data_IF_322250530282
#
_entry.id   IF_322250530282
#
_cell.length_a   1.000
_cell.length_b   1.000
_cell.length_c   1.000
_cell.angle_alpha   90.00
_cell.angle_beta   90.00
_cell.angle_gamma   90.00
#
_symmetry.space_group_name_H-M   'P 1'
#
loop_
_entity.id
_entity.type
_entity.pdbx_description
1 polymer ?
#
# COMPACT_ATOMS: atom_id res chain seq x y z
N UNK A 1 -13.73 12.68 40.40
CA UNK A 1 -14.52 12.70 38.87
C UNK A 1 -12.57 12.11 38.37
N UNK A 2 -13.13 11.19 37.94
CA UNK A 2 -11.95 10.07 37.72
C UNK A 2 -11.75 10.49 35.69
N UNK A 3 -11.08 11.69 35.49
CA UNK A 3 -10.48 12.64 34.23
C UNK A 3 -9.18 11.15 33.78
N UNK A 4 -9.61 10.16 32.83
CA UNK A 4 -8.74 9.79 32.70
C UNK A 4 -8.68 9.85 31.42
N UNK A 5 -7.32 11.19 31.04
CA UNK A 5 -7.15 11.33 29.69
C UNK A 5 -6.41 10.27 29.28
N UNK A 6 -7.06 9.38 28.57
CA UNK A 6 -6.49 8.88 27.58
C UNK A 6 -5.83 9.32 26.19
N UNK A 7 -5.17 9.41 26.18
CA UNK A 7 -3.99 9.93 24.58
C UNK A 7 -4.23 8.94 23.94
N UNK A 8 -5.25 8.61 22.76
CA UNK A 8 -4.92 7.53 21.84
C UNK A 8 -4.28 8.41 20.66
N UNK A 9 -3.35 7.75 20.30
CA UNK A 9 -2.68 8.37 18.39
C UNK A 9 -3.58 7.43 17.78
N UNK A 10 -3.68 7.98 16.36
CA UNK A 10 -4.21 7.53 15.02
C UNK A 10 -3.20 7.06 14.59
N UNK A 11 -2.76 5.73 13.97
CA UNK A 11 -1.82 5.35 13.50
C UNK A 11 -1.84 5.24 11.97
N UNK A 12 -0.76 6.10 11.66
CA UNK A 12 -0.95 6.70 10.17
C UNK A 12 0.72 5.26 9.66
N UNK A 13 0.14 4.36 9.10
CA UNK A 13 1.61 3.62 8.55
C UNK A 13 2.05 4.47 7.25
N UNK A 14 3.57 4.74 7.40
CA UNK A 14 4.07 5.31 6.15
C UNK A 14 3.98 4.73 4.48
N UNK A 15 3.31 3.53 4.45
CA UNK A 15 2.79 2.96 3.03
C UNK A 15 1.15 2.25 3.32
N UNK A 16 0.63 3.47 2.68
CA UNK A 16 -1.22 3.43 3.14
C UNK A 16 -1.92 2.76 1.81
N UNK A 17 -0.55 2.73 0.39
CA UNK A 17 -1.37 2.21 -0.66
C UNK A 17 -0.70 1.06 -0.71
N UNK A 18 -0.06 0.15 0.39
CA UNK A 18 0.40 -1.41 -0.04
C UNK A 18 1.24 -1.60 -1.24
N UNK A 19 0.55 -2.75 -1.74
CA UNK A 19 1.63 -3.32 -2.93
C UNK A 19 1.09 -2.56 -4.38
N UNK A 20 -0.25 -2.08 -3.99
CA UNK A 20 -0.72 -1.92 -5.39
C UNK A 20 -0.60 -1.13 -6.57
N UNK A 21 0.07 0.02 -5.80
CA UNK A 21 0.64 0.83 -7.28
C UNK A 21 1.95 0.23 -7.87
N UNK A 22 2.96 -0.42 -7.21
CA UNK A 22 3.77 -1.02 -8.27
C UNK A 22 3.54 -2.24 -9.19
N UNK A 23 1.89 -3.19 -8.67
CA UNK A 23 1.65 -4.06 -9.07
C UNK A 23 1.38 -3.34 -10.67
N UNK A 24 0.68 -2.06 -10.34
CA UNK A 24 -0.32 -1.20 -11.78
C UNK A 24 0.72 -0.59 -12.71
N UNK A 25 1.55 0.00 -12.24
CA UNK A 25 2.75 0.58 -12.79
C UNK A 25 3.46 -1.16 -13.66
N UNK A 26 3.55 -1.93 -13.09
CA UNK A 26 4.33 -2.86 -13.97
C UNK A 26 2.94 -3.75 -15.07
N UNK A 27 2.02 -3.83 -14.93
CA UNK A 27 1.08 -4.23 -16.06
C UNK A 27 1.04 -3.45 -16.85
N UNK A 28 0.81 -1.74 -16.62
CA UNK A 28 0.80 -0.91 -17.80
C UNK A 28 1.44 -0.80 -18.74
N UNK A 29 2.83 -0.88 -18.21
CA UNK A 29 4.46 -1.03 -18.62
C UNK A 29 4.54 -2.29 -19.27
N UNK A 30 4.04 -3.61 -19.20
CA UNK A 30 3.85 -4.97 -19.56
C UNK A 30 3.44 -4.82 -20.50
N UNK A 31 2.18 -4.23 -20.97
CA UNK A 31 0.81 -4.23 -21.99
C UNK A 31 1.52 -4.11 -23.42
N UNK A 32 1.46 -3.04 -23.15
CA UNK A 32 2.82 -2.36 -24.85
C UNK A 32 4.39 -3.64 -25.14
N UNK A 33 4.60 -4.37 -24.07
CA UNK A 33 5.72 -4.79 -24.60
C UNK A 33 5.37 -6.39 -25.20
N UNK A 34 3.97 -6.84 -24.23
CA UNK A 34 3.43 -7.92 -24.35
C UNK A 34 3.02 -7.86 -26.06
N UNK A 35 2.23 -6.89 -26.26
CA UNK A 35 1.45 -6.75 -27.69
C UNK A 35 2.87 -6.33 -28.67
N UNK A 36 3.96 -6.11 -28.43
CA UNK A 36 4.86 -5.79 -29.47
C UNK A 36 5.80 -7.41 -29.45
N UNK A 37 5.70 -8.34 -28.63
CA UNK A 37 6.09 -9.27 -28.34
C UNK A 37 5.76 -10.28 -29.27
N UNK A 38 4.28 -10.20 -29.50
CA UNK A 38 3.32 -10.91 -30.58
C UNK A 38 3.04 -10.65 -31.86
N UNK A 39 2.97 -9.25 -31.67
CA UNK A 39 2.17 -8.98 -33.11
C UNK A 39 3.61 -7.89 -34.28
N UNK A 40 4.95 -7.86 -33.45
CA UNK A 40 6.12 -7.59 -33.74
C UNK A 40 7.36 -8.69 -33.98
N UNK A 41 6.63 -9.78 -34.15
CA UNK A 41 7.48 -10.91 -35.10
C UNK A 41 7.58 -11.16 -35.89
N UNK A 42 7.16 -10.05 -37.01
CA UNK A 42 7.62 -10.41 -38.79
C UNK A 42 8.66 -10.12 -39.16
N UNK A 43 8.84 -10.86 -40.42
CA UNK A 43 10.12 -11.15 -41.46
C UNK A 43 10.52 -9.89 -41.69
N UNK A 44 9.51 -9.06 -42.32
CA UNK A 44 9.30 -8.03 -43.58
C UNK A 44 8.20 -6.79 -42.72
N UNK A 45 8.54 -6.07 -41.69
CA UNK A 45 7.96 -5.53 -40.98
C UNK A 45 7.36 -4.03 -41.45
N UNK A 46 5.91 -4.02 -41.27
CA UNK A 46 5.60 -2.54 -42.06
C UNK A 46 6.19 -1.58 -40.88
N UNK A 47 5.55 -0.03 -40.98
CA UNK A 47 6.04 1.21 -40.47
C UNK A 47 5.36 0.71 -39.06
N UNK A 48 4.52 0.55 -38.89
CA UNK A 48 3.15 0.14 -37.85
C UNK A 48 4.66 -0.99 -36.95
N UNK A 49 4.50 -1.94 -37.68
CA UNK A 49 5.81 -3.24 -36.97
C UNK A 49 6.88 -2.58 -36.11
N UNK A 50 7.59 -1.99 -37.13
CA UNK A 50 9.15 -1.57 -36.61
C UNK A 50 9.20 -0.51 -35.73
N UNK A 51 7.89 0.37 -35.51
CA UNK A 51 7.02 1.39 -34.17
C UNK A 51 7.16 0.12 -33.05
N UNK A 52 6.18 -0.74 -33.20
CA UNK A 52 5.96 -1.86 -32.12
C UNK A 52 7.17 -2.50 -31.70
N UNK A 53 8.26 -2.94 -32.45
CA UNK A 53 9.42 -3.35 -32.40
C UNK A 53 10.31 -2.46 -31.64
N UNK A 54 10.17 -1.40 -31.99
CA UNK A 54 11.28 0.06 -31.35
C UNK A 54 10.26 0.45 -30.18
N UNK A 55 9.03 0.55 -29.42
CA UNK A 55 8.20 0.73 -28.37
C UNK A 55 8.83 -0.79 -27.30
N UNK A 56 8.85 -1.88 -27.97
CA UNK A 56 8.71 -3.26 -27.28
C UNK A 56 10.39 -3.23 -26.63
N UNK A 57 11.38 -3.02 -27.85
CA UNK A 57 13.06 -3.21 -27.34
C UNK A 57 13.27 -1.84 -26.36
N UNK A 58 12.77 -0.77 -26.28
CA UNK A 58 13.23 0.19 -25.38
C UNK A 58 12.07 0.33 -24.31
N UNK A 59 11.12 -0.51 -24.12
CA UNK A 59 10.28 -0.78 -22.54
C UNK A 59 10.48 -2.01 -22.10
N UNK A 60 11.53 -2.70 -23.05
CA UNK A 60 12.31 -3.98 -22.44
C UNK A 60 13.18 -4.16 -21.07
N UNK A 61 12.74 -5.10 -19.84
CA UNK A 61 13.47 -4.76 -18.47
C UNK A 61 15.18 -4.73 -18.57
N UNK A 62 15.62 -4.00 -18.01
CA UNK A 62 17.10 -3.44 -18.12
C UNK A 62 17.49 -2.59 -19.00
N UNK A 63 16.21 -1.45 -19.27
CA UNK A 63 16.91 -0.03 -20.49
C UNK A 63 16.59 0.82 -19.54
N UNK A 64 17.36 1.67 -19.52
CA UNK A 64 17.38 3.02 -18.55
C UNK A 64 15.90 3.78 -18.68
N UNK A 65 15.25 3.63 -20.04
CA UNK A 65 13.81 4.05 -20.06
C UNK A 65 13.12 3.76 -19.83
N UNK A 66 12.90 2.22 -19.32
CA UNK A 66 12.08 1.63 -18.97
C UNK A 66 12.24 1.98 -16.87
N UNK A 67 13.06 2.23 -16.59
CA UNK A 67 13.47 2.51 -15.46
C UNK A 67 13.12 3.58 -14.91
N UNK A 68 13.45 4.74 -15.78
CA UNK A 68 12.46 6.15 -15.39
C UNK A 68 10.93 5.86 -15.31
N UNK A 69 10.80 5.33 -16.76
CA UNK A 69 8.81 5.39 -16.67
C UNK A 69 8.51 4.71 -15.67
N UNK A 70 9.30 3.59 -15.21
CA UNK A 70 8.69 2.74 -14.07
C UNK A 70 8.81 3.51 -12.55
N UNK A 71 9.81 3.87 -12.06
CA UNK A 71 10.27 4.74 -11.54
C UNK A 71 9.06 6.05 -11.21
N UNK A 72 8.75 7.05 -12.13
CA UNK A 72 7.58 7.39 -12.55
C UNK A 72 6.59 7.60 -11.97
N UNK A 73 5.81 6.10 -12.83
CA UNK A 73 4.62 5.82 -12.81
C UNK A 73 4.34 4.90 -11.70
N UNK A 74 5.19 4.04 -10.48
CA UNK A 74 5.02 3.85 -9.00
C UNK A 74 5.00 5.28 -8.84
N UNK A 75 5.29 6.53 -8.88
CA UNK A 75 5.46 7.85 -7.59
C UNK A 75 3.70 8.35 -7.85
N UNK A 76 3.48 8.14 -8.94
CA UNK A 76 1.85 8.80 -9.75
C UNK A 76 0.99 7.80 -9.51
N UNK A 77 1.21 6.49 -9.49
CA UNK A 77 0.34 5.50 -8.64
C UNK A 77 0.39 5.65 -7.39
N UNK A 78 1.47 5.46 -6.39
CA UNK A 78 1.27 6.02 -4.74
C UNK A 78 -0.03 7.07 -4.49
N UNK A 79 0.73 8.53 -5.03
CA UNK A 79 0.01 9.37 -4.61
C UNK A 79 -1.49 8.90 -5.16
N UNK A 80 -2.03 8.54 -6.23
CA UNK A 80 -3.09 8.50 -7.09
C UNK A 80 -3.81 7.88 -6.24
N UNK A 81 -3.30 6.27 -5.75
CA UNK A 81 -4.13 5.27 -4.94
C UNK A 81 -4.54 5.84 -3.58
N UNK A 82 -3.45 6.38 -2.85
CA UNK A 82 -3.73 6.91 -1.68
C UNK A 82 -5.03 8.20 -1.78
N UNK A 83 -5.07 9.12 -2.39
CA UNK A 83 -6.04 9.74 -3.05
C UNK A 83 -7.03 9.36 -2.99
N UNK A 84 -7.52 8.12 -3.80
CA UNK A 84 -8.62 7.18 -3.94
C UNK A 84 -8.97 6.97 -2.80
N UNK A 85 -8.47 6.30 -2.39
CA UNK A 85 -8.77 4.92 -0.92
C UNK A 85 -9.00 6.14 0.21
N UNK A 86 -8.45 7.04 0.66
CA UNK A 86 -8.45 8.08 1.39
C UNK A 86 -9.19 8.99 2.15
N UNK A 87 -10.53 9.02 2.34
CA UNK A 87 -11.10 10.47 2.46
C UNK A 87 -10.73 11.22 4.20
N UNK A 88 -10.06 11.85 3.63
CA UNK A 88 -9.65 13.33 5.01
C UNK A 88 -11.08 13.66 5.70
N UNK A 89 -12.03 14.28 4.84
CA UNK A 89 -12.93 14.66 5.44
C UNK A 89 -13.62 13.31 6.22
N UNK A 90 -13.83 12.41 5.89
CA UNK A 90 -14.86 10.81 6.55
C UNK A 90 -14.00 10.79 7.84
N UNK A 91 -12.72 10.48 7.63
CA UNK A 91 -11.75 10.57 8.99
C UNK A 91 -12.72 11.47 9.77
N UNK A 92 -11.97 12.86 9.39
CA UNK A 92 -12.32 13.54 10.49
C UNK A 92 -14.31 14.10 10.70
N UNK A 93 -14.84 14.03 10.41
CA UNK A 93 -16.51 13.85 10.93
C UNK A 93 -16.60 12.35 11.77
N UNK A 94 -15.70 11.16 11.60
CA UNK A 94 -15.92 10.02 12.20
C UNK A 94 -15.38 10.41 13.89
N UNK A 95 -14.13 11.26 13.75
CA UNK A 95 -13.04 11.94 15.11
C UNK A 95 -14.59 12.40 15.75
N UNK A 96 -14.88 13.51 15.38
CA UNK A 96 -16.44 14.62 15.73
C UNK A 96 -17.39 13.87 16.26
N UNK A 97 -17.77 12.62 15.21
CA UNK A 97 -18.78 11.61 15.99
C UNK A 97 -18.29 10.70 16.75
N UNK A 98 -17.23 10.56 17.53
CA UNK A 98 -16.62 9.69 18.65
C UNK A 98 -16.06 10.54 19.55
N UNK A 99 -16.74 11.87 19.43
CA UNK A 99 -15.99 12.44 20.54
C UNK A 99 -14.24 13.01 20.75
N UNK A 100 -13.42 12.69 19.66
CA UNK A 100 -12.55 12.78 19.41
C UNK A 100 -11.67 14.13 18.82
N UNK A 101 -10.98 14.45 19.55
CA UNK A 101 -10.50 15.69 18.46
C UNK A 101 -8.82 16.17 18.82
N UNK A 102 -8.22 16.45 17.64
CA UNK A 102 -6.85 16.61 17.70
C UNK A 102 -6.29 17.96 18.89
N UNK A 103 -5.08 17.32 19.66
CA UNK A 103 -4.95 18.85 20.04
C UNK A 103 -4.56 19.71 19.55
N UNK A 104 -5.09 21.31 19.74
CA UNK A 104 -4.68 22.28 19.17
C UNK A 104 -5.11 22.68 17.49
N UNK A 105 -6.64 21.84 17.19
CA UNK A 105 -6.78 21.88 15.97
C UNK A 105 -8.14 21.47 16.01
N UNK A 106 -8.91 22.68 15.70
CA UNK A 106 -10.55 23.18 15.41
C UNK A 106 -11.26 21.94 14.97
N UNK A 107 -12.34 20.87 15.68
CA UNK A 107 -12.93 19.87 14.96
C UNK A 107 -13.61 20.04 13.40
N UNK A 108 -13.23 19.39 12.82
CA UNK A 108 -14.12 19.06 11.12
C UNK A 108 -13.25 19.91 9.94
N UNK A 109 -13.35 20.97 9.28
CA UNK A 109 -12.74 21.13 8.08
C UNK A 109 -11.63 21.60 8.34
N UNK A 110 -10.69 21.71 9.50
CA UNK A 110 -9.36 22.18 9.86
C UNK A 110 -8.75 20.78 10.10
N UNK A 111 -9.31 19.54 11.13
CA UNK A 111 -8.71 18.72 11.18
C UNK A 111 -8.74 17.78 9.79
N UNK A 112 -9.74 17.81 8.75
CA UNK A 112 -9.70 17.07 7.77
C UNK A 112 -8.19 17.77 6.91
N UNK A 113 -7.80 18.88 7.04
CA UNK A 113 -6.80 19.62 5.95
C UNK A 113 -5.56 18.91 6.74
N UNK A 114 -5.26 19.01 8.26
CA UNK A 114 -4.21 18.63 8.93
C UNK A 114 -4.05 17.57 8.42
N UNK A 115 -4.59 16.21 8.58
CA UNK A 115 -4.87 15.01 7.84
C UNK A 115 -3.89 15.08 6.72
N UNK A 116 -5.06 15.16 5.93
CA UNK A 116 -4.76 15.56 4.35
C UNK A 116 -2.85 15.79 3.97
N UNK A 117 -2.53 17.05 4.81
CA UNK A 117 -1.65 17.63 4.73
C UNK A 117 -0.36 16.49 4.88
N UNK A 118 -0.83 15.88 6.26
CA UNK A 118 0.29 14.43 6.93
C UNK A 118 0.46 13.63 6.04
N UNK A 119 -0.56 13.36 5.59
CA UNK A 119 -0.67 12.07 4.28
C UNK A 119 -0.27 12.07 3.66
N UNK A 120 0.09 13.78 2.66
CA UNK A 120 0.77 14.11 2.06
C UNK A 120 2.19 13.55 1.81
N UNK A 121 2.88 14.16 2.87
CA UNK A 121 3.88 14.57 3.33
C UNK A 121 4.51 12.60 3.65
N UNK A 122 3.61 12.03 4.45
CA UNK A 122 3.77 10.73 4.64
C UNK A 122 3.97 10.08 2.92
N UNK A 123 2.88 9.91 2.49
CA UNK A 123 3.06 9.33 0.94
C UNK A 123 4.30 9.61 -0.16
N UNK A 124 4.85 11.05 0.12
CA UNK A 124 5.92 11.49 -0.56
C UNK A 124 7.47 10.83 -0.60
N UNK A 125 7.23 10.28 1.05
CA UNK A 125 8.32 9.21 1.50
C UNK A 125 8.21 8.10 0.99
N UNK A 126 7.32 7.64 1.13
CA UNK A 126 6.81 6.77 0.94
C UNK A 126 6.53 5.70 -0.44
N UNK A 127 6.51 6.94 -1.75
CA UNK A 127 6.61 6.66 -2.54
C UNK A 127 7.92 6.54 -2.66
N UNK A 128 8.91 7.12 -2.42
CA UNK A 128 10.70 6.97 -2.99
C UNK A 128 10.84 5.83 -2.25
N UNK A 129 10.33 5.30 -0.98
CA UNK A 129 10.93 4.28 -1.07
C UNK A 129 10.62 2.67 -1.52
N UNK A 130 9.61 2.79 -1.68
CA UNK A 130 8.84 2.12 -2.88
C UNK A 130 9.08 1.93 -3.95
N UNK A 131 9.55 3.25 -4.49
CA UNK A 131 10.41 3.14 -5.85
C UNK A 131 11.93 2.68 -6.07
N UNK A 132 12.63 3.15 -4.80
CA UNK A 132 13.99 2.59 -4.28
C UNK A 132 13.73 0.76 -4.22
N UNK A 133 12.78 0.51 -3.64
CA UNK A 133 12.80 -1.01 -3.37
C UNK A 133 12.80 -2.07 -4.52
N UNK A 134 11.74 -0.88 -5.82
CA UNK A 134 11.23 -1.44 -6.99
C UNK A 134 12.56 -1.84 -7.78
N UNK A 135 13.25 -0.70 -7.83
CA UNK A 135 14.59 0.09 -8.95
C UNK A 135 15.66 -0.66 -8.36
N UNK A 136 16.06 -0.99 -7.29
CA UNK A 136 16.88 -1.78 -6.37
C UNK A 136 17.56 -2.71 -7.43
N UNK A 137 16.05 -3.93 -7.66
CA UNK A 137 16.93 -5.44 -8.44
C UNK A 137 17.25 -4.92 -9.71
N UNK A 138 16.37 -4.19 -10.64
CA UNK A 138 16.47 -3.51 -12.21
C UNK A 138 17.82 -2.54 -12.55
N UNK A 139 18.06 -1.73 -11.26
CA UNK A 139 19.55 -1.35 -11.51
C UNK A 139 20.54 -2.54 -11.22
N UNK A 140 20.55 -3.53 -10.26
CA UNK A 140 21.52 -4.99 -10.53
C UNK A 140 21.29 -5.21 -12.17
N UNK A 141 20.28 -5.47 -12.66
CA UNK A 141 20.16 -6.20 -13.38
C UNK A 141 20.73 -5.35 -14.66
N UNK A 142 20.43 -4.12 -15.07
CA UNK A 142 21.58 -3.45 -15.72
C UNK A 142 22.59 -3.34 -15.83
N UNK A 143 23.32 -3.12 -14.11
CA UNK A 143 25.09 -3.79 -14.60
C UNK A 143 25.30 -5.52 -14.47
N UNK A 144 24.36 -5.97 -13.99
CA UNK A 144 24.88 -7.10 -14.01
C UNK A 144 23.94 -7.71 -14.93
N UNK A 145 24.33 -8.10 -16.66
CA UNK A 145 22.91 -9.04 -17.08
C UNK A 145 23.40 -10.14 -17.32
N UNK A 146 24.60 -10.60 -17.25
CA UNK A 146 25.31 -11.66 -17.23
C UNK A 146 24.63 -12.80 -16.02
N UNK A 147 23.84 -12.66 -14.78
CA UNK A 147 23.08 -13.08 -13.95
C UNK A 147 22.00 -13.15 -13.93
N UNK A 148 21.21 -13.89 -14.20
CA UNK A 148 19.75 -14.87 -14.27
C UNK A 148 19.19 -14.39 -12.87
N UNK A 149 18.89 -12.78 -12.40
CA UNK A 149 18.46 -13.01 -11.97
C UNK A 149 16.40 -13.20 -12.11
N UNK A 150 16.28 -14.37 -11.43
CA UNK A 150 14.38 -14.27 -11.63
C UNK A 150 13.56 -13.53 -10.56
N UNK A 151 14.16 -13.20 -9.96
CA UNK A 151 13.35 -11.95 -8.83
C UNK A 151 13.30 -10.73 -9.31
N UNK A 152 12.24 -10.21 -10.23
CA UNK A 152 11.91 -8.73 -10.02
C UNK A 152 11.70 -8.03 -9.38
N UNK A 153 11.92 -6.61 -8.77
CA UNK A 153 11.75 -6.13 -8.13
C UNK A 153 9.97 -5.71 -7.18
N UNK A 154 9.17 -6.04 -8.49
CA UNK A 154 7.70 -5.86 -8.07
C UNK A 154 7.68 -7.14 -7.57
N UNK A 155 8.71 -8.46 -7.84
CA UNK A 155 8.06 -10.17 -7.28
C UNK A 155 8.46 -10.25 -5.95
N UNK A 156 9.56 -9.34 -5.12
CA UNK A 156 10.17 -9.46 -3.65
C UNK A 156 9.17 -8.44 -3.01
N UNK A 157 8.75 -7.10 -3.40
CA UNK A 157 7.82 -6.42 -2.86
C UNK A 157 6.31 -6.86 -2.83
N UNK A 158 5.98 -7.83 -3.55
CA UNK A 158 4.75 -8.40 -3.31
C UNK A 158 4.92 -9.27 -2.44
N UNK A 159 5.97 -9.96 -2.54
CA UNK A 159 6.19 -11.54 -1.38
C UNK A 159 6.01 -10.69 0.40
N UNK A 160 6.69 -9.50 0.51
CA UNK A 160 6.84 -9.29 1.70
C UNK A 160 5.43 -8.06 2.14
N UNK A 161 5.06 -7.49 0.81
CA UNK A 161 3.63 -6.90 1.85
C UNK A 161 2.51 -7.67 1.71
N UNK A 162 2.31 -8.93 0.41
CA UNK A 162 1.22 -10.02 1.06
C UNK A 162 1.44 -10.80 2.10
N UNK A 163 2.36 -11.30 2.91
CA UNK A 163 3.06 -12.24 4.07
C UNK A 163 3.05 -11.06 5.00
N UNK A 164 3.57 -10.15 5.07
CA UNK A 164 2.42 -9.23 6.18
C UNK A 164 1.24 -8.63 6.51
N UNK A 165 0.28 -8.71 5.43
CA UNK A 165 -0.68 -8.31 5.01
C UNK A 165 -1.73 -9.73 5.73
N UNK A 166 -1.43 -11.03 5.60
CA UNK A 166 -1.41 -11.98 5.76
C UNK A 166 -1.33 -12.20 7.35
N UNK A 167 0.01 -11.95 7.97
CA UNK A 167 0.24 -12.40 9.43
C UNK A 167 -0.61 -11.13 10.08
N UNK A 168 -1.01 -9.90 9.64
CA UNK A 168 -2.25 -8.91 10.26
C UNK A 168 -3.53 -9.71 9.94
N UNK A 169 -3.73 -10.26 9.24
CA UNK A 169 -5.28 -10.59 9.26
C UNK A 169 -5.23 -11.81 10.34
N UNK A 170 -4.31 -13.09 10.34
CA UNK A 170 -4.08 -13.83 11.23
C UNK A 170 -4.42 -13.28 12.86
N UNK A 171 -3.33 -12.04 12.94
CA UNK A 171 -3.62 -11.88 14.50
C UNK A 171 -5.19 -11.38 14.35
N UNK A 172 -5.59 -10.36 13.69
CA UNK A 172 -6.59 -9.33 14.06
C UNK A 172 -8.10 -10.53 13.83
N UNK A 173 -7.93 -12.12 13.48
CA UNK A 173 -8.68 -12.74 13.47
C UNK A 173 -8.60 -13.93 14.91
N UNK A 174 -7.52 -13.95 14.87
CA UNK A 174 -7.04 -14.57 16.38
C UNK A 174 -6.83 -13.93 17.30
N UNK A 175 -7.09 -12.31 17.81
CA UNK A 175 -7.51 -11.47 18.41
C UNK A 175 -9.12 -12.09 18.69
N UNK A 176 -10.27 -11.86 17.54
CA UNK A 176 -11.65 -11.63 17.41
C UNK A 176 -12.05 -13.26 18.45
N UNK A 177 -10.83 -14.23 18.63
CA UNK A 177 -11.31 -15.57 19.34
C UNK A 177 -10.86 -15.28 20.95
N UNK A 178 -10.04 -14.66 21.34
CA UNK A 178 -9.82 -14.49 22.45
C UNK A 178 -10.86 -13.78 23.33
N UNK A 179 -11.22 -12.86 22.34
CA UNK A 179 -12.45 -11.78 22.96
C UNK A 179 -13.69 -12.70 23.03
N UNK A 180 -14.31 -13.86 22.52
CA UNK A 180 -15.51 -14.86 23.10
C UNK A 180 -14.94 -15.36 24.43
N UNK A 181 -13.59 -15.87 24.50
CA UNK A 181 -13.38 -16.26 25.93
C UNK A 181 -13.36 -15.62 27.05
N UNK A 182 -12.76 -14.59 26.70
CA UNK A 182 -13.02 -13.46 28.07
C UNK A 182 -14.43 -12.80 28.58
N UNK A 183 -15.28 -12.87 27.45
CA UNK A 183 -17.02 -12.42 27.28
C UNK A 183 -17.29 -13.79 28.28
N UNK A 184 -17.63 -14.61 27.70
CA UNK A 184 -17.59 -16.15 28.65
C UNK A 184 -16.92 -16.24 30.16
N UNK A 185 -15.85 -16.20 30.27
CA UNK A 185 -15.35 -15.63 31.31
C UNK A 185 -16.13 -14.60 32.20
N UNK A 186 -15.99 -14.06 31.93
CA UNK A 186 -17.41 -12.87 32.62
C UNK A 186 -18.49 -12.95 33.09
N UNK A 187 -19.44 -14.30 32.00
CA UNK A 187 -20.59 -14.08 32.21
C UNK A 187 -20.84 -15.35 33.61
N UNK A 188 -20.09 -16.23 33.26
CA UNK A 188 -19.84 -17.36 34.26
C UNK A 188 -19.50 -16.39 35.71
N UNK A 189 -19.16 -15.77 35.67
CA UNK A 189 -18.63 -15.25 37.46
C UNK A 189 -19.83 -14.33 38.08
N UNK A 190 -21.33 -13.94 37.13
CA UNK A 190 -22.47 -13.60 37.58
C UNK A 190 -23.26 -14.60 37.78
N UNK A 191 -23.52 -16.31 37.43
CA UNK A 191 -23.90 -17.17 37.95
C UNK A 191 -24.05 -18.17 38.88
N UNK A 192 -23.60 -17.37 39.92
CA UNK A 192 -22.76 -18.01 41.47
C UNK A 192 -22.87 -17.40 42.58
N UNK A 193 -23.73 -16.58 43.07
CA UNK A 193 -23.83 -15.79 44.11
C UNK A 193 -25.08 -15.00 44.52
N UNK A 194 -26.29 -16.02 44.72
CA UNK A 194 -27.49 -15.79 44.68
C UNK A 194 -27.77 -16.11 45.98
N UNK A 195 -27.99 -16.08 47.08
CA UNK A 195 -28.24 -17.38 48.16
C UNK A 195 -27.26 -17.07 49.13
N UNK A 196 -27.31 -16.40 50.62
CA UNK A 196 -27.19 -16.47 51.63
C UNK A 196 -27.01 -15.79 52.35
N UNK A 197 -28.66 -14.82 52.70
CA UNK A 197 -28.55 -13.91 54.17
C UNK A 197 -29.26 -14.49 55.38
N UNK A 198 -28.45 -15.09 56.00
CA UNK A 198 -28.60 -15.79 57.28
C UNK A 198 -29.87 -13.59 58.39
#
# INVERSE_FOLDING_TARGET
KMFQAQSTHLPFKINMSGVIPPIFASSILMFPATIAQFFGQAADPNAVQRALQTIGANLGPGQPIYVLLYAGMIVFFCFFYTALMYNSKDTADNLKKAGAFLPGIRPGAHTAEYIDRVLTRLTFWGAFYIAGVCLLPELVRMFYPAMPFSFGGTSLLILVVVTMDFMAQMQAHAMSHQYEGMMQKANLRNYGRGGQVR
#
